data_IF_137174523278
#
_entry.id   IF_137174523278
#
_cell.length_a   1.000
_cell.length_b   1.000
_cell.length_c   1.000
_cell.angle_alpha   90.00
_cell.angle_beta   90.00
_cell.angle_gamma   90.00
#
_symmetry.space_group_name_H-M   'P 1'
#
loop_
_entity.id
_entity.type
_entity.pdbx_description
1 polymer ?
#
# COMPACT_ATOMS: atom_id res chain seq x y z
N UNK A 1 5.63 25.48 -9.94
CA UNK A 1 6.14 24.42 -10.27
C UNK A 1 6.07 23.55 -9.31
N UNK A 2 5.66 22.78 -8.67
CA UNK A 2 6.50 22.35 -7.95
C UNK A 2 7.05 20.53 -8.18
N UNK A 3 8.07 20.89 -8.42
CA UNK A 3 8.47 19.74 -9.20
C UNK A 3 8.30 18.24 -8.48
N UNK A 4 7.72 17.70 -8.90
CA UNK A 4 6.98 16.20 -8.13
C UNK A 4 8.66 15.38 -8.00
N UNK A 5 9.07 14.76 -7.33
CA UNK A 5 10.71 14.22 -6.98
C UNK A 5 9.23 12.77 -6.39
N UNK A 6 9.15 12.16 -7.49
CA UNK A 6 8.81 10.51 -6.62
C UNK A 6 9.64 9.50 -6.09
N UNK A 7 8.78 9.57 -4.77
CA UNK A 7 9.64 8.35 -3.94
C UNK A 7 9.21 7.40 -4.18
N UNK A 8 10.32 6.46 -4.49
CA UNK A 8 10.28 5.11 -4.73
C UNK A 8 9.42 4.25 -3.80
N UNK A 9 7.87 4.38 -3.93
CA UNK A 9 6.96 3.02 -3.25
C UNK A 9 7.35 2.07 -3.99
N UNK A 10 7.44 1.22 -3.30
CA UNK A 10 7.46 -0.58 -3.36
C UNK A 10 6.28 -0.54 -3.05
N UNK A 11 5.29 -0.75 -4.38
CA UNK A 11 3.86 -1.62 -4.63
C UNK A 11 3.85 -3.41 -4.70
N UNK A 12 3.96 -4.33 -3.55
CA UNK A 12 3.90 -5.48 -3.73
C UNK A 12 2.81 -5.83 -4.45
N UNK A 13 2.72 -6.18 -5.73
CA UNK A 13 2.04 -6.84 -6.39
C UNK A 13 2.10 -8.23 -6.82
N UNK A 14 2.07 -9.08 -5.49
CA UNK A 14 2.09 -10.52 -5.48
C UNK A 14 2.65 -11.24 -6.74
N UNK A 15 4.36 -11.47 -7.16
CA UNK A 15 4.95 -11.90 -7.78
C UNK A 15 6.63 -12.22 -7.06
N UNK A 16 6.54 -13.13 -6.88
CA UNK A 16 8.03 -14.11 -6.53
C UNK A 16 8.97 -13.16 -5.24
N UNK A 17 9.61 -14.48 -4.37
CA UNK A 17 10.16 -13.92 -3.16
C UNK A 17 11.69 -13.55 -4.36
N UNK A 18 11.80 -12.33 -4.58
CA UNK A 18 13.10 -11.77 -4.64
C UNK A 18 13.40 -11.48 -3.66
N UNK A 19 14.77 -11.58 -3.07
CA UNK A 19 15.68 -10.97 -1.62
C UNK A 19 16.10 -9.89 -2.41
N UNK A 20 15.05 -8.74 -1.39
CA UNK A 20 15.23 -7.26 -1.10
C UNK A 20 16.87 -7.35 -0.70
N UNK A 21 18.06 -6.82 -0.75
CA UNK A 21 19.17 -6.61 -0.48
C UNK A 21 19.17 -5.74 0.90
N UNK A 22 19.71 -6.03 1.88
CA UNK A 22 20.46 -5.22 2.93
C UNK A 22 20.29 -3.82 2.82
N UNK A 23 19.10 -3.43 3.20
CA UNK A 23 19.11 -1.54 3.32
C UNK A 23 20.54 -1.45 3.64
N UNK A 24 21.66 -0.85 3.18
CA UNK A 24 22.99 0.20 3.84
C UNK A 24 22.44 1.21 4.96
N UNK A 25 22.96 1.41 6.05
CA UNK A 25 23.26 1.97 7.19
C UNK A 25 23.11 3.75 6.73
N UNK A 26 22.13 4.37 6.98
CA UNK A 26 21.97 5.50 6.15
C UNK A 26 20.96 5.17 4.72
N UNK A 27 19.90 4.69 4.57
CA UNK A 27 18.73 3.89 3.83
C UNK A 27 17.26 4.82 4.04
N UNK A 28 17.12 5.35 3.70
CA UNK A 28 15.45 5.74 3.40
C UNK A 28 15.06 5.00 4.58
N UNK A 29 13.82 5.24 5.20
CA UNK A 29 12.83 4.30 6.24
C UNK A 29 12.54 3.47 4.87
N UNK A 30 11.47 1.80 5.01
CA UNK A 30 10.82 1.72 4.13
C UNK A 30 9.49 1.52 4.36
N UNK A 31 8.55 1.82 3.94
CA UNK A 31 7.32 2.03 4.26
C UNK A 31 6.33 1.33 3.37
N UNK A 32 5.09 0.57 3.92
CA UNK A 32 4.87 -0.82 2.95
C UNK A 32 3.07 -0.27 3.13
N UNK A 33 2.27 -0.78 2.20
CA UNK A 33 1.09 -0.63 1.75
C UNK A 33 0.05 -1.87 1.49
N UNK A 34 -0.85 -2.18 1.46
CA UNK A 34 -1.79 -2.94 0.84
C UNK A 34 -2.90 -2.36 0.48
N UNK A 35 -3.49 -2.95 -0.57
CA UNK A 35 -4.55 -2.56 -1.04
C UNK A 35 -5.80 -3.63 -0.73
N UNK A 36 -6.73 -3.63 -0.79
CA UNK A 36 -8.01 -4.41 -0.21
C UNK A 36 -8.35 -4.00 1.48
N UNK A 37 -9.90 -4.18 1.61
CA UNK A 37 -10.65 -4.96 1.62
C UNK A 37 -11.55 -4.19 0.18
N UNK A 38 -12.69 -4.58 -0.61
CA UNK A 38 -13.37 -3.79 -1.56
C UNK A 38 -14.59 -3.69 -1.24
N UNK A 39 -14.48 -3.50 -0.16
CA UNK A 39 -15.42 -2.31 0.74
C UNK A 39 -15.05 -1.90 2.04
N UNK A 40 -16.46 -0.67 2.71
CA UNK A 40 -15.73 0.46 2.95
C UNK A 40 -15.13 -0.36 5.03
N UNK A 41 -14.44 -1.80 4.76
CA UNK A 41 -13.67 -1.59 5.98
C UNK A 41 -12.78 -1.38 6.67
N UNK A 42 -11.29 -0.73 5.51
CA UNK A 42 -10.45 -0.12 5.47
C UNK A 42 -10.82 1.33 6.13
N UNK A 43 -11.70 2.08 5.73
CA UNK A 43 -12.25 3.58 6.49
C UNK A 43 -12.93 3.57 7.89
N UNK A 44 -12.93 2.00 8.07
CA UNK A 44 -13.80 1.74 9.58
C UNK A 44 -12.30 1.94 10.87
N UNK A 45 -11.29 1.87 10.15
CA UNK A 45 -10.19 1.22 11.46
C UNK A 45 -8.85 0.43 10.61
N UNK A 46 -7.84 0.65 11.57
CA UNK A 46 -6.52 -0.13 11.20
C UNK A 46 -7.01 -1.69 10.91
N UNK A 47 -6.94 -2.46 9.58
CA UNK A 47 -6.77 -3.57 9.58
C UNK A 47 -5.28 -4.18 9.65
N UNK A 48 -4.94 -5.18 10.33
CA UNK A 48 -3.89 -5.68 10.82
C UNK A 48 -3.61 -6.84 9.38
N UNK A 49 -2.51 -6.12 9.47
CA UNK A 49 -1.53 -7.19 8.35
C UNK A 49 -1.70 -8.85 8.27
N UNK A 50 -2.26 -8.95 6.91
CA UNK A 50 -2.25 -10.93 7.25
C UNK A 50 -0.77 -11.37 7.16
N UNK A 51 -0.71 -12.81 7.85
CA UNK A 51 0.54 -13.19 8.34
C UNK A 51 1.80 -12.84 7.36
N UNK A 52 1.44 -13.15 5.98
CA UNK A 52 2.52 -13.24 5.16
C UNK A 52 2.91 -11.38 4.78
N UNK A 53 1.56 -10.76 4.96
CA UNK A 53 2.52 -9.48 5.42
C UNK A 53 3.48 -8.93 6.17
N UNK A 54 2.68 -9.37 7.40
CA UNK A 54 3.20 -8.90 8.75
C UNK A 54 5.26 -9.46 8.98
N UNK A 55 5.07 -10.66 8.04
CA UNK A 55 6.54 -11.40 8.23
C UNK A 55 7.58 -10.58 6.82
N UNK A 56 6.84 -9.47 5.96
CA UNK A 56 7.57 -9.23 4.95
C UNK A 56 8.06 -7.90 5.60
N UNK A 57 7.09 -7.11 6.20
CA UNK A 57 7.05 -5.74 7.16
C UNK A 57 8.43 -6.12 7.99
N UNK A 58 8.59 -7.08 9.10
CA UNK A 58 9.50 -7.78 9.85
C UNK A 58 10.54 -7.80 8.85
N UNK A 59 10.82 -8.18 7.75
CA UNK A 59 11.89 -9.11 7.09
C UNK A 59 12.74 -7.26 6.05
N UNK A 60 11.85 -6.39 6.14
CA UNK A 60 12.57 -5.34 5.28
C UNK A 60 12.26 -3.94 6.18
N UNK A 61 12.44 -4.51 7.56
CA UNK A 61 12.38 -3.53 9.08
C UNK A 61 11.62 -2.35 8.38
N UNK A 62 10.33 -2.27 7.52
CA UNK A 62 9.47 -1.53 7.60
C UNK A 62 9.10 -0.65 8.81
N UNK A 63 9.22 0.60 8.68
CA UNK A 63 8.50 1.75 9.79
C UNK A 63 7.30 1.70 10.17
N UNK A 64 6.71 1.20 8.79
CA UNK A 64 5.25 1.42 8.96
C UNK A 64 4.44 0.99 7.87
N UNK A 65 3.13 0.22 8.20
CA UNK A 65 2.56 -0.73 7.22
C UNK A 65 1.02 -0.23 7.15
N UNK A 66 0.24 0.74 6.42
CA UNK A 66 -1.35 1.00 6.40
C UNK A 66 -1.94 0.04 4.95
N UNK A 67 -2.92 -0.28 5.03
CA UNK A 67 -4.06 -1.00 4.90
C UNK A 67 -5.11 0.05 4.28
N UNK A 68 -4.63 0.01 2.51
CA UNK A 68 -6.34 1.15 1.75
C UNK A 68 -7.28 0.14 1.40
N UNK A 69 -8.23 0.63 1.20
CA UNK A 69 -9.29 0.03 0.19
C UNK A 69 -9.30 0.14 -1.07
N UNK A 70 -9.37 -1.25 -1.70
CA UNK A 70 -9.62 -1.51 -2.53
C UNK A 70 -10.23 -1.22 -3.88
N UNK A 71 -9.75 -0.99 -5.02
CA UNK A 71 -10.54 -0.77 -6.41
C UNK A 71 -10.66 -2.15 -7.06
N UNK A 72 -12.27 -2.67 -7.73
CA UNK A 72 -12.27 -3.66 -8.40
C UNK A 72 -13.58 -2.83 -9.42
N UNK A 73 -13.11 -2.41 -10.16
CA UNK A 73 -13.77 -2.11 -11.68
C UNK A 73 -14.55 -2.97 -12.61
N UNK A 74 -15.42 -2.59 -13.31
CA UNK A 74 -15.35 -3.06 -14.76
C UNK A 74 -14.09 -3.22 -15.53
N UNK A 75 -13.23 -2.36 -15.31
CA UNK A 75 -12.00 -2.33 -16.22
C UNK A 75 -10.94 -2.95 -15.49
N UNK A 76 -11.18 -3.21 -14.37
CA UNK A 76 -10.19 -3.98 -13.71
C UNK A 76 -9.69 -5.48 -14.14
N UNK A 77 -8.81 -5.95 -14.89
CA UNK A 77 -8.22 -7.01 -15.47
C UNK A 77 -8.07 -8.22 -14.52
N UNK A 78 -8.71 -9.30 -14.91
CA UNK A 78 -8.92 -10.34 -14.33
C UNK A 78 -10.01 -11.34 -14.26
N UNK A 79 -10.53 -12.33 -14.57
CA UNK A 79 -11.54 -13.15 -14.36
C UNK A 79 -12.44 -13.00 -13.13
N UNK A 80 -11.87 -13.06 -11.91
CA UNK A 80 -12.55 -12.78 -10.88
C UNK A 80 -13.14 -11.18 -10.37
N UNK A 81 -12.13 -10.44 -11.14
CA UNK A 81 -12.61 -8.96 -10.86
C UNK A 81 -13.90 -8.50 -11.42
N UNK A 82 -14.03 -9.25 -13.15
CA UNK A 82 -15.26 -9.68 -14.05
C UNK A 82 -16.47 -9.76 -12.97
N UNK A 83 -16.24 -11.00 -12.06
CA UNK A 83 -17.37 -11.63 -11.82
C UNK A 83 -17.99 -10.78 -10.38
N UNK A 84 -16.85 -10.15 -9.81
CA UNK A 84 -17.08 -9.26 -8.58
C UNK A 84 -17.75 -8.18 -9.01
N UNK A 85 -17.59 -7.65 -9.88
CA UNK A 85 -18.05 -6.39 -10.61
C UNK A 85 -19.46 -6.13 -11.22
N UNK A 86 -19.81 -7.62 -12.10
CA UNK A 86 -21.16 -8.24 -12.18
C UNK A 86 -21.92 -8.87 -11.32
N UNK A 87 -21.71 -9.29 -10.08
CA UNK A 87 -22.14 -9.89 -8.81
C UNK A 87 -22.71 -8.44 -8.08
N UNK A 88 -22.22 -6.90 -8.53
CA UNK A 88 -22.49 -6.30 -7.22
C UNK A 88 -21.37 -6.19 -6.47
N UNK A 89 -20.06 -6.74 -6.41
CA UNK A 89 -19.92 -6.28 -4.80
C UNK A 89 -18.25 -6.17 -5.64
N UNK A 90 -18.37 -5.35 -6.69
CA UNK A 90 -16.78 -4.33 -7.15
C UNK A 90 -17.48 -2.86 -6.95
N UNK A 91 -16.43 -2.26 -6.69
CA UNK A 91 -16.35 -0.76 -6.33
C UNK A 91 -14.82 -0.09 -6.16
N UNK A 92 -15.31 1.35 -6.27
CA UNK A 92 -13.92 2.17 -5.82
C UNK A 92 -14.07 2.50 -4.21
N UNK A 93 -12.96 1.85 -3.19
CA UNK A 93 -13.30 2.14 -1.74
C UNK A 93 -12.00 2.85 -1.62
N UNK A 94 -11.25 3.55 -2.67
CA UNK A 94 -10.10 4.49 -1.79
C UNK A 94 -10.12 5.47 -1.59
N UNK A 95 -9.57 5.56 -1.09
CA UNK A 95 -9.82 6.72 0.28
C UNK A 95 -8.50 7.82 -0.45
N UNK A 96 -8.73 8.74 -1.60
CA UNK A 96 -7.42 9.83 -1.77
C UNK A 96 -6.78 10.40 -0.73
N UNK A 97 -7.65 10.82 0.16
CA UNK A 97 -7.25 11.95 1.27
C UNK A 97 -6.78 11.50 2.01
N UNK A 98 -6.96 10.12 2.78
CA UNK A 98 -6.13 9.72 3.64
C UNK A 98 -4.71 9.31 2.80
N UNK A 99 -4.77 8.47 1.65
CA UNK A 99 -3.62 8.22 1.18
C UNK A 99 -2.38 9.67 0.94
N UNK A 100 -3.05 10.60 0.27
CA UNK A 100 -2.14 11.89 0.63
C UNK A 100 -1.70 12.09 1.90
N UNK A 101 -2.59 11.81 3.30
CA UNK A 101 -2.17 12.18 4.17
C UNK A 101 -0.89 11.36 4.80
N UNK A 102 -1.14 10.21 4.55
CA UNK A 102 -0.15 9.10 4.68
C UNK A 102 1.03 9.87 4.06
N UNK A 103 0.80 10.04 2.51
CA UNK A 103 2.20 10.32 1.65
C UNK A 103 2.80 11.56 2.44
N UNK A 104 2.03 12.41 2.66
CA UNK A 104 2.71 13.46 3.57
C UNK A 104 3.39 13.47 4.88
N UNK A 105 2.71 12.56 5.38
CA UNK A 105 3.54 11.46 6.40
C UNK A 105 5.04 11.08 6.68
N UNK A 106 4.92 9.99 5.74
CA UNK A 106 6.28 9.42 4.96
C UNK A 106 7.22 10.71 4.81
N UNK A 107 6.86 11.36 4.11
CA UNK A 107 7.39 12.97 3.63
C UNK A 107 8.31 14.05 5.05
N UNK A 108 7.12 14.07 5.58
CA UNK A 108 7.96 14.54 6.82
C UNK A 108 8.80 13.75 7.76
N UNK A 109 8.66 12.68 7.67
CA UNK A 109 9.65 11.85 8.60
C UNK A 109 10.70 11.26 7.82
N UNK A 110 10.42 11.55 6.54
CA UNK A 110 11.86 11.43 5.58
C UNK A 110 12.84 12.96 5.62
N UNK A 111 12.39 13.73 5.94
CA UNK A 111 12.98 15.12 5.96
C UNK A 111 13.32 15.02 7.71
N UNK A 112 12.68 14.52 8.44
CA UNK A 112 13.54 14.70 10.05
C UNK A 112 14.87 14.06 10.03
N UNK A 113 15.03 12.95 9.17
CA UNK A 113 15.70 11.95 9.39
C UNK A 113 16.95 12.22 8.28
N UNK A 114 17.33 13.61 7.71
CA UNK A 114 17.84 14.26 7.02
C UNK A 114 19.07 15.56 7.81
#
# INVERSE_FOLDING_TARGET
>A
MASYTSVPVASDSSRGGQRCPRAPEGALGVFLFSSGPVDSSAEQGEIPPVPAVARQTERLRAREHVTFGGSITESTPGLMAKALARHGKGGDFRDPEGIQTWAHHISSELATAA
#
